data_IF_515400144091
#
_entry.id   IF_515400144091
#
_cell.length_a   1.000
_cell.length_b   1.000
_cell.length_c   1.000
_cell.angle_alpha   90.00
_cell.angle_beta   90.00
_cell.angle_gamma   90.00
#
_symmetry.space_group_name_H-M   'P 1'
#
loop_
_entity.id
_entity.type
_entity.pdbx_description
1 polymer ?
#
# COMPACT_ATOMS: atom_id res chain seq x y z
N UNK A 1 -5.86 -22.65 -31.41
CA UNK A 1 -5.18 -21.79 -33.22
C UNK A 1 -5.93 -20.70 -33.08
N UNK A 2 -5.54 -19.36 -32.65
CA UNK A 2 -4.34 -18.69 -32.59
C UNK A 2 -4.39 -17.81 -31.05
N UNK A 3 -3.03 -17.49 -30.76
CA UNK A 3 -2.12 -17.17 -29.37
C UNK A 3 -2.49 -15.53 -29.42
N UNK A 4 -3.10 -14.89 -28.03
CA UNK A 4 -3.19 -14.15 -27.78
C UNK A 4 -1.97 -13.68 -26.91
N UNK A 5 -1.00 -13.50 -27.41
CA UNK A 5 0.77 -12.68 -27.17
C UNK A 5 0.70 -11.48 -27.68
N UNK A 6 1.24 -10.45 -26.91
CA UNK A 6 1.67 -9.33 -27.56
C UNK A 6 1.19 -8.07 -28.64
N UNK A 7 0.54 -7.35 -27.51
CA UNK A 7 0.10 -5.92 -27.54
C UNK A 7 1.34 -5.29 -27.32
N UNK A 8 2.46 -4.68 -28.06
CA UNK A 8 3.55 -4.49 -28.73
C UNK A 8 3.02 -2.81 -28.06
N UNK A 9 3.56 -2.65 -26.90
CA UNK A 9 3.52 -0.97 -26.88
C UNK A 9 4.22 -0.36 -27.85
N UNK A 10 3.23 0.29 -28.51
CA UNK A 10 3.26 1.26 -29.77
C UNK A 10 3.70 2.62 -28.90
N UNK A 11 4.76 2.59 -28.05
CA UNK A 11 5.58 4.01 -28.08
C UNK A 11 5.98 4.51 -29.69
N UNK A 12 5.58 5.67 -29.63
CA UNK A 12 5.53 6.39 -30.81
C UNK A 12 7.21 7.12 -30.65
N UNK A 13 8.38 6.12 -31.19
CA UNK A 13 9.54 6.25 -31.85
C UNK A 13 9.80 7.05 -32.87
N UNK A 14 9.15 8.23 -32.81
CA UNK A 14 9.50 9.12 -33.50
C UNK A 14 10.47 10.17 -32.61
N UNK A 15 11.68 9.33 -32.67
CA UNK A 15 12.99 10.30 -32.41
C UNK A 15 13.20 11.11 -33.69
N UNK A 16 13.15 12.70 -33.89
CA UNK A 16 13.66 13.14 -35.16
C UNK A 16 15.21 13.02 -34.68
N UNK A 17 15.61 11.48 -35.16
CA UNK A 17 17.17 11.70 -36.16
C UNK A 17 17.43 13.18 -36.67
N UNK A 18 18.36 13.32 -36.07
CA UNK A 18 19.00 14.68 -36.82
C UNK A 18 17.96 15.94 -37.09
N UNK A 19 17.62 16.72 -36.26
CA UNK A 19 17.24 18.20 -36.37
C UNK A 19 17.60 18.67 -35.36
N UNK A 20 19.25 19.94 -36.07
CA UNK A 20 19.83 21.17 -34.82
C UNK A 20 18.55 21.06 -33.69
N UNK A 21 18.98 20.71 -32.76
CA UNK A 21 18.47 21.21 -31.42
C UNK A 21 18.11 22.95 -31.17
N UNK A 22 16.87 23.33 -31.42
CA UNK A 22 16.64 24.38 -31.54
C UNK A 22 16.59 24.75 -29.92
N UNK A 23 16.96 26.29 -29.30
CA UNK A 23 16.98 25.91 -28.26
C UNK A 23 15.36 26.26 -27.41
N UNK A 24 14.92 25.28 -27.00
CA UNK A 24 14.14 25.38 -25.91
C UNK A 24 13.97 26.57 -25.41
N UNK A 25 12.51 26.97 -24.68
CA UNK A 25 12.47 28.50 -24.13
C UNK A 25 12.91 28.04 -22.40
N UNK A 26 13.86 28.72 -22.61
CA UNK A 26 14.52 28.61 -21.05
C UNK A 26 13.58 29.28 -19.72
N UNK A 27 13.11 30.44 -20.37
CA UNK A 27 12.55 31.22 -19.09
C UNK A 27 10.97 31.43 -19.97
N UNK A 28 10.07 30.74 -19.56
CA UNK A 28 8.24 30.89 -19.75
C UNK A 28 7.88 32.40 -18.83
N UNK A 29 7.86 33.11 -19.20
CA UNK A 29 7.04 34.02 -18.60
C UNK A 29 5.81 34.10 -17.86
N UNK A 30 5.34 34.36 -16.83
CA UNK A 30 4.16 34.39 -16.64
C UNK A 30 2.91 35.34 -18.07
N UNK A 31 1.52 34.45 -18.22
CA UNK A 31 0.99 34.65 -19.21
C UNK A 31 1.66 34.17 -20.64
N UNK A 32 2.91 33.71 -21.25
CA UNK A 32 3.50 33.10 -22.25
C UNK A 32 3.08 31.50 -22.39
N UNK A 33 2.78 30.87 -23.27
CA UNK A 33 2.47 29.39 -23.42
C UNK A 33 3.49 28.90 -24.23
N UNK A 34 3.64 27.83 -23.99
CA UNK A 34 4.78 27.02 -24.47
C UNK A 34 4.52 25.50 -25.06
N UNK A 35 4.98 25.02 -26.27
CA UNK A 35 4.73 23.87 -26.20
C UNK A 35 5.46 22.83 -27.00
N UNK A 36 5.91 21.62 -26.94
CA UNK A 36 6.25 20.79 -28.05
C UNK A 36 7.66 21.13 -27.97
N UNK A 37 7.73 21.27 -26.76
CA UNK A 37 9.70 21.62 -26.62
C UNK A 37 10.28 20.09 -26.37
N UNK A 38 11.96 19.85 -26.71
CA UNK A 38 12.81 18.60 -26.24
C UNK A 38 13.87 19.99 -25.25
N UNK A 39 13.87 19.32 -23.87
CA UNK A 39 14.35 20.33 -22.63
C UNK A 39 15.59 19.26 -22.51
N UNK A 40 16.84 19.85 -22.99
CA UNK A 40 17.78 19.49 -22.11
C UNK A 40 19.18 20.56 -21.92
N UNK A 41 18.38 21.20 -21.59
CA UNK A 41 18.92 22.19 -19.97
C UNK A 41 18.14 22.98 -18.69
N UNK A 42 18.36 23.97 -18.27
CA UNK A 42 17.71 24.39 -17.53
C UNK A 42 16.29 25.36 -17.93
N UNK A 43 15.24 24.70 -17.68
CA UNK A 43 14.41 25.53 -17.86
C UNK A 43 13.23 26.46 -16.78
N UNK A 44 13.30 27.66 -16.91
CA UNK A 44 11.91 28.37 -15.95
C UNK A 44 10.56 28.49 -16.35
N UNK A 45 9.73 27.98 -15.44
CA UNK A 45 8.10 28.05 -16.09
C UNK A 45 7.65 29.08 -14.88
N UNK A 46 7.34 30.23 -15.84
CA UNK A 46 6.60 31.04 -14.29
C UNK A 46 4.92 31.32 -15.46
N UNK A 47 4.56 30.74 -16.96
CA UNK A 47 3.99 30.29 -17.09
C UNK A 47 3.04 29.10 -17.77
N UNK A 48 2.59 28.80 -18.69
CA UNK A 48 2.39 27.24 -19.28
C UNK A 48 3.28 27.00 -20.35
N UNK A 49 3.51 25.87 -19.98
CA UNK A 49 3.94 24.84 -20.95
C UNK A 49 3.33 23.06 -20.64
N UNK A 50 3.17 22.67 -22.55
CA UNK A 50 2.37 21.67 -22.48
C UNK A 50 3.42 20.77 -23.79
N UNK A 51 2.85 19.48 -23.89
CA UNK A 51 3.42 18.30 -24.70
C UNK A 51 5.03 18.73 -24.87
N UNK A 52 5.35 18.04 -23.62
CA UNK A 52 7.11 18.40 -24.06
C UNK A 52 8.00 17.36 -23.51
N UNK A 53 9.19 17.32 -23.67
CA UNK A 53 10.38 16.36 -23.07
C UNK A 53 11.32 16.62 -22.05
N UNK A 54 11.48 16.35 -21.63
CA UNK A 54 12.70 16.59 -20.91
C UNK A 54 13.42 15.76 -20.72
N UNK A 55 14.85 15.62 -21.06
CA UNK A 55 16.27 14.74 -21.65
C UNK A 55 16.73 14.38 -20.62
N UNK A 56 17.89 13.44 -20.35
CA UNK A 56 18.64 13.17 -19.24
C UNK A 56 19.57 14.46 -18.77
N UNK A 57 19.58 15.65 -19.73
CA UNK A 57 20.24 16.69 -19.52
C UNK A 57 19.47 17.79 -19.10
N UNK A 58 17.87 17.78 -19.42
CA UNK A 58 17.13 19.05 -18.92
C UNK A 58 16.52 18.78 -17.21
N UNK A 59 16.45 20.05 -16.99
CA UNK A 59 15.93 20.22 -15.87
C UNK A 59 15.00 21.24 -15.93
N UNK A 60 13.26 20.87 -15.63
CA UNK A 60 12.59 21.95 -15.62
C UNK A 60 12.16 22.35 -14.01
N UNK A 61 12.19 23.97 -14.20
CA UNK A 61 11.38 24.25 -12.88
C UNK A 61 10.79 25.21 -12.78
N UNK A 62 9.50 24.63 -11.91
CA UNK A 62 8.03 25.27 -12.44
C UNK A 62 7.60 25.84 -10.72
N UNK A 63 7.30 27.22 -11.13
CA UNK A 63 7.25 27.99 -10.18
C UNK A 63 5.62 28.33 -9.64
N UNK A 64 5.09 29.41 -8.33
CA UNK A 64 4.34 29.66 -8.51
C UNK A 64 3.87 30.60 -9.69
N UNK A 65 2.16 30.52 -10.36
CA UNK A 65 1.88 30.45 -11.23
C UNK A 65 1.58 30.10 -12.25
N UNK A 66 2.93 29.53 -12.85
CA UNK A 66 3.53 28.59 -13.97
C UNK A 66 2.45 27.21 -13.73
N UNK A 67 1.81 26.39 -14.98
CA UNK A 67 1.80 25.68 -14.88
C UNK A 67 2.05 24.42 -16.07
N UNK A 68 2.57 23.12 -15.59
CA UNK A 68 2.55 21.58 -16.55
C UNK A 68 1.77 21.28 -17.24
N UNK A 69 1.62 20.51 -18.77
CA UNK A 69 1.00 19.20 -18.60
C UNK A 69 1.14 18.63 -19.56
N UNK A 70 1.06 17.34 -20.00
CA UNK A 70 1.72 16.38 -20.95
C UNK A 70 3.07 16.10 -21.02
N UNK A 71 4.08 16.10 -19.95
CA UNK A 71 5.35 16.43 -20.03
C UNK A 71 5.92 15.14 -19.64
N UNK A 72 6.66 14.14 -20.45
CA UNK A 72 7.46 13.57 -20.42
C UNK A 72 9.28 13.18 -19.81
N UNK A 73 8.99 12.96 -18.74
CA UNK A 73 10.43 12.47 -18.11
C UNK A 73 11.32 11.69 -18.34
N UNK A 74 11.57 11.71 -19.37
CA UNK A 74 13.02 10.69 -20.62
C UNK A 74 14.18 10.76 -19.58
N UNK A 75 14.39 10.62 -18.49
CA UNK A 75 16.02 10.45 -17.39
C UNK A 75 15.79 11.91 -17.21
N UNK A 76 15.26 13.22 -17.53
CA UNK A 76 14.98 14.36 -17.35
C UNK A 76 14.90 14.70 -16.00
N UNK A 77 14.26 16.29 -15.29
CA UNK A 77 14.31 16.43 -13.80
C UNK A 77 12.74 17.10 -14.20
N UNK A 78 12.01 17.14 -13.19
CA UNK A 78 10.99 17.93 -13.11
C UNK A 78 10.92 18.89 -11.35
N UNK A 79 11.15 20.02 -11.02
CA UNK A 79 10.99 20.66 -9.62
C UNK A 79 9.83 21.56 -9.63
N UNK A 80 8.90 21.50 -8.94
CA UNK A 80 7.62 21.61 -8.89
C UNK A 80 7.71 22.78 -7.51
N UNK A 81 7.29 24.06 -7.23
CA UNK A 81 7.02 24.75 -6.26
C UNK A 81 5.84 25.82 -6.68
N UNK A 82 4.70 25.48 -5.18
CA UNK A 82 3.60 26.49 -5.44
C UNK A 82 3.08 26.46 -6.68
N UNK A 83 2.77 25.27 -7.52
CA UNK A 83 2.36 25.42 -9.02
C UNK A 83 1.43 23.59 -9.37
N UNK A 84 0.39 24.12 -10.23
CA UNK A 84 -0.45 22.50 -10.34
C UNK A 84 -0.17 21.60 -11.83
N UNK A 85 0.57 20.71 -11.75
CA UNK A 85 0.74 20.07 -13.03
C UNK A 85 -0.04 18.84 -13.23
N UNK A 86 -0.36 18.41 -14.57
CA UNK A 86 -1.01 17.45 -14.73
C UNK A 86 -0.27 16.16 -15.72
N UNK A 87 -0.46 15.27 -15.87
CA UNK A 87 -0.28 13.70 -17.21
C UNK A 87 1.16 13.63 -17.19
N UNK A 88 2.21 13.89 -15.64
CA UNK A 88 3.40 13.73 -16.16
C UNK A 88 4.06 12.42 -16.23
N UNK A 89 4.55 11.83 -17.30
CA UNK A 89 5.08 10.67 -17.60
C UNK A 89 6.63 10.36 -17.24
N UNK A 90 6.56 9.82 -16.26
CA UNK A 90 7.86 9.68 -15.24
C UNK A 90 8.39 7.95 -15.89
N UNK A 91 9.54 8.10 -16.53
CA UNK A 91 9.90 7.00 -17.51
C UNK A 91 11.04 6.87 -16.52
N UNK A 92 12.23 7.72 -16.64
CA UNK A 92 13.83 7.61 -15.97
C UNK A 92 14.03 8.43 -15.35
N UNK A 93 12.96 9.59 -15.29
CA UNK A 93 13.67 10.91 -14.48
C UNK A 93 12.80 11.09 -13.20
N UNK A 94 13.14 12.18 -12.81
CA UNK A 94 13.03 12.46 -11.15
C UNK A 94 12.09 13.62 -11.50
N UNK A 95 10.57 13.62 -10.76
CA UNK A 95 9.64 14.33 -10.38
C UNK A 95 9.68 15.31 -8.72
N UNK A 96 9.75 16.19 -8.45
CA UNK A 96 10.18 16.84 -6.93
C UNK A 96 8.95 17.75 -6.70
N UNK A 97 8.07 17.41 -6.35
CA UNK A 97 6.99 18.29 -5.63
C UNK A 97 7.11 18.72 -4.20
N UNK A 98 7.57 20.10 -4.42
CA UNK A 98 7.59 20.72 -2.97
C UNK A 98 6.64 21.47 -2.31
N UNK A 99 6.27 22.43 -1.65
CA UNK A 99 5.29 23.14 -0.31
C UNK A 99 4.07 23.72 -2.18
N UNK A 100 2.87 23.43 -1.38
CA UNK A 100 1.98 23.92 -2.84
C UNK A 100 1.84 23.40 -4.04
N UNK A 101 2.46 22.30 -4.55
CA UNK A 101 2.43 22.04 -5.67
C UNK A 101 1.60 20.43 -5.79
N UNK A 102 0.77 20.73 -6.90
CA UNK A 102 -0.15 19.24 -6.85
C UNK A 102 -0.04 19.11 -7.85
N UNK A 103 0.09 17.80 -8.21
CA UNK A 103 0.54 16.53 -9.25
C UNK A 103 -0.72 15.74 -9.54
N UNK A 104 -1.43 15.96 -11.00
CA UNK A 104 -2.39 15.14 -11.00
C UNK A 104 -2.06 13.92 -12.20
N UNK A 105 -2.20 13.19 -12.34
CA UNK A 105 -2.24 11.52 -13.15
C UNK A 105 -1.11 11.89 -13.55
N UNK A 106 -0.09 11.29 -12.73
CA UNK A 106 0.73 11.11 -13.25
C UNK A 106 1.38 9.44 -13.33
N UNK A 107 1.89 8.82 -14.67
CA UNK A 107 2.63 8.11 -14.32
C UNK A 107 4.04 7.69 -14.61
N UNK A 108 4.16 6.51 -13.44
CA UNK A 108 5.52 6.67 -12.97
C UNK A 108 6.28 4.98 -13.58
N UNK A 109 6.76 4.90 -14.42
CA UNK A 109 7.61 3.66 -15.20
C UNK A 109 8.87 3.62 -14.83
N UNK A 110 9.22 2.59 -15.33
CA UNK A 110 11.02 2.60 -15.24
C UNK A 110 11.69 2.86 -14.35
N UNK A 111 12.78 3.49 -14.30
CA UNK A 111 13.27 3.82 -13.05
C UNK A 111 13.00 5.61 -12.36
N UNK A 112 11.99 5.70 -13.01
CA UNK A 112 10.97 6.52 -12.69
C UNK A 112 10.68 7.02 -11.20
N UNK A 113 10.92 8.08 -10.96
CA UNK A 113 10.92 8.38 -9.20
C UNK A 113 9.82 9.71 -9.44
N UNK A 114 9.05 10.19 -8.54
CA UNK A 114 8.40 11.05 -7.91
C UNK A 114 8.53 11.10 -6.16
N UNK A 115 9.03 12.51 -5.87
CA UNK A 115 8.81 12.74 -4.15
C UNK A 115 8.04 13.42 -4.15
N UNK A 116 6.66 13.14 -2.96
CA UNK A 116 6.16 14.84 -2.40
C UNK A 116 7.04 14.79 -0.98
N UNK A 117 7.14 15.82 -0.84
CA UNK A 117 7.77 16.14 0.10
C UNK A 117 6.74 17.46 0.86
N UNK A 118 7.18 17.85 1.97
CA UNK A 118 6.20 18.70 2.89
C UNK A 118 5.06 20.04 2.71
N UNK A 119 4.18 19.65 2.09
CA UNK A 119 3.26 20.77 1.70
C UNK A 119 2.88 20.32 0.18
N UNK A 120 3.49 19.32 -0.35
CA UNK A 120 3.25 18.92 -1.78
C UNK A 120 1.96 17.62 -1.83
N UNK A 121 0.94 17.73 -2.84
CA UNK A 121 -0.07 16.36 -3.01
C UNK A 121 0.32 15.74 -4.61
N UNK A 122 0.30 14.54 -4.57
CA UNK A 122 0.04 13.89 -5.94
C UNK A 122 -0.85 13.20 -5.69
N UNK A 123 -1.97 13.09 -6.93
CA UNK A 123 -3.34 12.28 -6.82
C UNK A 123 -3.66 11.88 -7.92
N UNK A 124 -4.07 11.09 -7.93
CA UNK A 124 -4.21 9.80 -9.21
C UNK A 124 -3.26 9.10 -9.81
N UNK A 125 -2.07 8.74 -9.68
CA UNK A 125 -0.73 8.41 -9.82
C UNK A 125 -0.69 7.37 -10.20
N UNK A 126 -0.06 6.67 -11.15
CA UNK A 126 -0.06 5.10 -11.79
C UNK A 126 1.14 4.87 -12.03
N UNK A 127 1.47 3.87 -10.60
CA UNK A 127 2.85 2.84 -10.38
C UNK A 127 3.16 1.68 -10.59
N UNK A 128 3.78 1.42 -12.20
CA UNK A 128 4.15 0.35 -13.01
C UNK A 128 5.61 0.32 -13.31
N UNK A 129 5.89 -1.10 -13.50
CA UNK A 129 7.30 -1.68 -14.04
C UNK A 129 8.56 -0.62 -13.07
N UNK A 130 9.00 -0.99 -12.20
CA UNK A 130 9.62 -0.52 -11.74
C UNK A 130 9.64 1.44 -10.89
N UNK A 131 8.59 2.01 -11.77
CA UNK A 131 7.93 3.18 -11.37
C UNK A 131 7.80 3.73 -9.37
N UNK A 132 8.60 4.12 -9.41
CA UNK A 132 8.06 4.85 -7.52
C UNK A 132 8.18 6.49 -7.13
N UNK A 133 7.44 5.71 -5.99
CA UNK A 133 6.64 7.28 -5.05
C UNK A 133 6.91 7.12 -4.40
N UNK A 134 7.35 8.30 -3.39
CA UNK A 134 8.24 8.42 -2.36
C UNK A 134 7.28 9.57 -1.28
N UNK A 135 6.28 9.49 -0.30
CA UNK A 135 5.67 10.31 0.39
C UNK A 135 6.65 10.52 1.44
N UNK A 136 7.35 11.86 1.48
CA UNK A 136 8.25 11.58 2.70
C UNK A 136 7.10 13.01 4.01
N UNK A 137 7.94 12.97 4.68
CA UNK A 137 7.35 14.25 5.80
C UNK A 137 6.74 14.70 5.79
N UNK A 138 5.03 15.33 6.14
CA UNK A 138 4.35 16.32 5.36
C UNK A 138 3.81 16.38 4.07
N UNK A 139 4.25 15.18 3.15
CA UNK A 139 3.47 15.07 1.49
C UNK A 139 2.54 14.22 1.57
N UNK A 140 1.68 14.26 0.67
CA UNK A 140 0.34 13.91 0.55
C UNK A 140 0.23 12.95 -0.72
N UNK A 141 -0.12 11.80 -0.83
CA UNK A 141 -0.57 11.20 -2.34
C UNK A 141 -2.38 10.76 -1.74
N UNK A 142 -3.14 10.82 -2.90
CA UNK A 142 -4.37 10.22 -2.95
C UNK A 142 -4.73 9.66 -3.83
N UNK A 143 -5.39 8.70 -3.97
CA UNK A 143 -6.05 7.64 -5.16
C UNK A 143 -5.06 6.94 -5.58
N UNK A 144 -3.98 6.58 -5.55
CA UNK A 144 -2.57 6.01 -6.12
C UNK A 144 -2.98 4.69 -6.49
N UNK A 145 -2.86 4.43 -8.06
CA UNK A 145 -2.70 2.76 -8.21
C UNK A 145 -1.54 2.32 -8.22
N UNK A 146 -1.41 1.29 -7.90
CA UNK A 146 -0.04 0.33 -8.04
C UNK A 146 -0.13 -0.72 -8.55
N UNK A 147 0.58 -0.78 -10.10
CA UNK A 147 0.59 -1.80 -10.39
C UNK A 147 1.72 -2.95 -10.60
N UNK A 148 1.67 -3.84 -11.35
CA UNK A 148 2.66 -4.87 -10.98
C UNK A 148 4.34 -4.10 -11.26
N UNK A 149 4.74 -4.36 -10.42
CA UNK A 149 6.80 -3.55 -10.39
C UNK A 149 6.59 -2.47 -9.99
N UNK A 150 5.35 -1.86 -9.55
CA UNK A 150 5.25 -0.60 -8.83
C UNK A 150 5.92 -0.39 -7.90
N UNK A 151 5.94 0.61 -6.59
CA UNK A 151 6.17 0.61 -5.36
C UNK A 151 6.04 2.17 -5.13
N UNK A 152 4.85 2.15 -3.66
CA UNK A 152 5.10 3.22 -3.14
C UNK A 152 5.47 3.31 -1.78
N UNK A 153 6.44 4.23 -1.55
CA UNK A 153 6.68 4.68 0.13
C UNK A 153 6.03 5.63 0.44
N UNK A 154 5.72 5.42 1.47
CA UNK A 154 5.01 6.23 2.91
C UNK A 154 5.95 6.43 3.60
N UNK A 155 6.57 7.67 4.37
CA UNK A 155 7.74 7.59 5.40
C UNK A 155 6.92 8.69 6.44
N UNK A 156 7.54 8.32 7.86
CA UNK A 156 7.17 8.89 8.80
C UNK A 156 6.10 10.33 8.90
N UNK A 157 5.23 10.88 9.51
CA UNK A 157 4.95 11.96 8.57
C UNK A 157 4.36 12.19 7.75
N UNK A 158 4.47 10.99 6.35
CA UNK A 158 3.84 11.50 5.07
C UNK A 158 2.59 10.51 4.95
N UNK A 159 1.84 10.93 4.31
CA UNK A 159 0.16 10.46 4.49
C UNK A 159 -0.37 9.84 3.08
N UNK A 160 -0.65 8.88 3.07
CA UNK A 160 -1.67 7.73 1.82
C UNK A 160 -3.08 7.97 1.85
N UNK A 161 -3.92 8.29 0.87
CA UNK A 161 -5.31 8.07 1.01
C UNK A 161 -5.88 7.33 0.16
N UNK A 162 -6.67 6.19 0.22
CA UNK A 162 -7.15 5.29 -0.72
C UNK A 162 -6.13 5.13 -1.74
N UNK A 163 -5.18 4.17 -1.84
CA UNK A 163 -4.33 3.06 -2.24
C UNK A 163 -4.68 2.30 -2.68
N UNK A 164 -5.09 1.60 -4.25
CA UNK A 164 -5.18 0.39 -4.92
C UNK A 164 -4.13 -0.16 -5.15
N UNK A 165 -3.61 -1.34 -4.52
CA UNK A 165 -2.75 -2.58 -5.02
C UNK A 165 -2.82 -3.36 -5.56
N UNK A 166 -2.74 -3.50 -6.94
CA UNK A 166 -3.24 -4.41 -7.70
C UNK A 166 -2.04 -5.66 -7.90
N UNK A 167 -0.56 -5.38 -8.27
CA UNK A 167 0.26 -6.44 -8.55
C UNK A 167 1.51 -5.85 -7.66
N UNK A 168 1.57 -4.67 -7.28
CA UNK A 168 2.90 -4.13 -6.73
C UNK A 168 3.00 -3.93 -5.56
N UNK A 169 3.55 -3.23 -4.84
CA UNK A 169 4.27 -2.85 -3.34
C UNK A 169 4.01 -1.92 -2.85
N UNK A 170 3.54 -1.72 -1.78
CA UNK A 170 3.03 -0.28 -0.97
C UNK A 170 3.79 -0.83 0.56
N UNK A 171 4.65 0.12 1.29
CA UNK A 171 5.38 0.04 2.20
C UNK A 171 5.36 1.28 3.20
N UNK A 172 4.75 0.98 4.13
CA UNK A 172 3.56 2.03 5.17
C UNK A 172 5.29 2.08 6.32
N UNK A 173 6.44 3.36 5.97
CA UNK A 173 7.29 2.79 7.06
C UNK A 173 6.86 4.16 7.86
N UNK A 174 6.94 3.83 9.14
CA UNK A 174 6.51 5.40 10.09
C UNK A 174 5.54 6.01 9.51
N UNK A 175 4.93 6.30 8.30
CA UNK A 175 3.65 7.09 7.67
C UNK A 175 2.54 6.10 8.15
N UNK A 176 1.12 7.39 7.31
CA UNK A 176 -0.28 6.80 7.72
C UNK A 176 -0.41 6.40 6.50
N UNK A 177 -1.39 4.97 6.42
CA UNK A 177 -2.39 4.82 4.91
C UNK A 177 -3.70 4.44 5.85
N UNK A 178 -4.50 5.62 4.63
CA UNK A 178 -5.78 4.90 5.13
C UNK A 178 -6.58 4.67 4.02
N UNK A 179 -7.44 3.93 4.16
CA UNK A 179 -8.55 3.11 3.26
C UNK A 179 -7.57 2.31 1.52
N UNK A 180 -6.54 1.33 2.48
CA UNK A 180 -5.90 0.71 1.13
C UNK A 180 -6.79 -0.06 0.57
N UNK A 181 -6.76 -0.30 -0.69
CA UNK A 181 -7.49 -1.91 -1.55
C UNK A 181 -6.62 -2.71 -2.04
N UNK A 182 -6.42 -3.61 -1.59
CA UNK A 182 -5.55 -4.89 -2.13
C UNK A 182 -5.64 -5.98 -2.65
N UNK A 183 -5.71 -6.38 -3.71
CA UNK A 183 -6.13 -6.75 -4.83
C UNK A 183 -4.66 -7.65 -5.19
N UNK A 184 -4.34 -8.37 -5.04
CA UNK A 184 -3.08 -9.31 -5.70
C UNK A 184 -1.19 -8.91 -4.92
N UNK A 185 -1.82 -7.28 -4.72
CA UNK A 185 -0.33 -6.77 -3.98
C UNK A 185 0.10 -6.87 -3.01
N UNK A 186 0.99 -6.53 -2.25
CA UNK A 186 1.75 -6.41 -1.21
C UNK A 186 1.54 -5.40 -0.34
N UNK A 187 0.92 -5.12 0.70
CA UNK A 187 1.05 -3.94 1.84
C UNK A 187 1.94 -4.41 2.85
N UNK A 188 3.42 -3.83 3.48
CA UNK A 188 4.24 -3.97 4.71
C UNK A 188 4.19 -2.53 5.33
N UNK A 189 3.68 -2.64 7.08
CA UNK A 189 3.91 -2.19 7.98
C UNK A 189 4.72 -2.39 8.85
N UNK A 190 5.97 -1.28 8.99
CA UNK A 190 6.81 -1.52 9.52
C UNK A 190 7.27 0.19 9.80
N UNK A 191 7.87 0.16 11.09
CA UNK A 191 8.85 1.08 11.91
C UNK A 191 7.90 2.64 12.14
N UNK A 192 6.82 2.01 12.72
CA UNK A 192 6.08 2.73 13.41
C UNK A 192 5.00 3.45 12.66
N UNK A 193 4.51 2.20 11.35
CA UNK A 193 3.75 2.26 10.64
C UNK A 193 2.35 2.20 10.49
N UNK A 194 1.21 3.14 10.24
CA UNK A 194 -0.31 3.07 10.66
C UNK A 194 -0.77 2.73 9.56
N UNK A 195 -1.75 1.75 9.67
CA UNK A 195 -3.09 1.74 8.57
C UNK A 195 -4.48 1.30 9.30
N UNK A 196 -5.33 1.98 8.48
CA UNK A 196 -6.70 1.90 8.87
C UNK A 196 -7.81 1.62 8.02
N UNK A 197 -8.61 1.09 7.61
CA UNK A 197 -9.32 0.55 6.70
C UNK A 197 -9.47 -0.08 5.40
N UNK A 198 -8.15 -0.87 6.01
CA UNK A 198 -7.75 -1.62 4.54
C UNK A 198 -8.41 -2.93 4.31
N UNK A 199 -8.74 -3.19 2.76
CA UNK A 199 -9.58 -4.09 2.48
C UNK A 199 -8.21 -4.82 1.67
N UNK A 200 -8.20 -6.80 2.01
CA UNK A 200 -7.34 -7.39 1.62
C UNK A 200 -8.44 -8.16 0.70
N UNK A 201 -8.20 -8.11 -0.34
CA UNK A 201 -9.04 -9.17 -1.43
C UNK A 201 -8.09 -10.42 -2.25
N UNK A 202 -8.74 -10.95 -2.71
CA UNK A 202 -8.05 -12.47 -3.26
C UNK A 202 -6.58 -12.25 -3.89
N UNK A 203 -5.94 -12.68 -3.45
CA UNK A 203 -4.19 -12.82 -3.61
C UNK A 203 -3.55 -11.63 -2.96
N UNK A 204 -4.13 -10.50 -2.54
CA UNK A 204 -4.02 -9.75 -1.83
C UNK A 204 -3.35 -10.42 -0.51
N UNK A 205 -2.13 -9.70 -0.42
CA UNK A 205 -1.07 -9.55 0.98
C UNK A 205 -0.91 -8.52 1.74
N UNK A 206 -1.45 -8.42 3.21
CA UNK A 206 -0.65 -7.54 4.23
C UNK A 206 0.07 -7.96 5.44
N UNK A 207 1.36 -7.09 5.32
CA UNK A 207 2.14 -7.76 6.82
C UNK A 207 2.62 -6.75 7.71
N UNK A 208 2.08 -6.79 8.90
CA UNK A 208 2.22 -5.99 9.82
C UNK A 208 3.68 -6.73 10.21
N UNK A 209 4.67 -5.76 10.22
CA UNK A 209 5.97 -6.21 10.91
C UNK A 209 6.53 -5.99 12.27
N UNK A 210 7.69 -5.15 12.73
CA UNK A 210 8.01 -4.82 14.13
C UNK A 210 7.51 -3.17 14.04
N UNK A 211 6.79 -3.08 15.15
CA UNK A 211 6.21 -1.40 15.65
C UNK A 211 5.17 -1.07 14.41
N UNK A 212 4.92 -1.87 13.89
CA UNK A 212 3.26 -1.45 12.65
C UNK A 212 2.55 -2.08 13.25
N UNK A 213 1.09 -0.87 12.87
CA UNK A 213 0.42 -1.20 13.02
C UNK A 213 -0.98 -1.41 12.55
N UNK A 214 -1.88 -2.02 12.34
CA UNK A 214 -3.15 -1.63 11.61
C UNK A 214 -4.57 -2.28 12.10
N UNK A 215 -5.20 -1.08 11.53
CA UNK A 215 -6.91 -0.93 12.20
C UNK A 215 -7.98 -1.21 11.35
N UNK A 216 -9.28 -1.51 12.00
CA UNK A 216 -10.37 -2.01 10.98
C UNK A 216 -9.92 -2.28 9.41
N UNK A 217 -9.36 -3.84 9.82
CA UNK A 217 -8.78 -4.39 8.62
C UNK A 217 -9.83 -5.53 8.26
N UNK A 218 -10.78 -5.55 6.80
CA UNK A 218 -11.14 -6.50 6.03
C UNK A 218 -10.42 -7.57 5.56
N UNK A 219 -10.43 -8.70 5.92
CA UNK A 219 -9.64 -10.06 4.96
C UNK A 219 -10.01 -10.51 4.09
N UNK A 220 -10.92 -10.26 3.25
CA UNK A 220 -12.10 -11.24 1.87
C UNK A 220 -11.09 -12.37 1.61
N UNK A 221 -11.79 -13.73 0.86
CA UNK A 221 -11.77 -14.49 0.56
C UNK A 221 -10.54 -14.28 -0.38
N UNK A 222 -9.54 -15.47 0.25
CA UNK A 222 -8.37 -15.21 -1.08
C UNK A 222 -6.98 -14.46 -0.64
N UNK A 223 -7.74 -13.36 0.23
CA UNK A 223 -6.60 -12.46 1.19
C UNK A 223 -6.08 -12.30 2.33
N UNK A 224 -4.96 -11.88 2.57
CA UNK A 224 -4.70 -13.00 3.88
C UNK A 224 -3.71 -11.31 4.37
N UNK A 225 -3.57 -11.54 5.77
CA UNK A 225 -3.38 -10.56 6.82
C UNK A 225 -2.09 -12.12 7.68
N UNK A 226 -0.57 -10.94 7.48
CA UNK A 226 0.37 -11.46 8.31
C UNK A 226 0.40 -10.56 9.75
N UNK A 227 0.49 -10.78 10.94
CA UNK A 227 1.04 -10.16 11.95
C UNK A 227 1.92 -10.43 12.51
N UNK A 228 3.75 -10.09 12.21
CA UNK A 228 4.65 -10.77 12.48
C UNK A 228 5.36 -10.30 13.63
N UNK A 229 6.21 -11.03 14.25
CA UNK A 229 7.25 -10.64 15.23
C UNK A 229 7.18 -9.06 15.56
N UNK A 230 6.39 -8.52 16.77
CA UNK A 230 6.37 -7.09 17.26
C UNK A 230 5.47 -6.50 16.54
N UNK A 231 4.96 -7.19 15.67
CA UNK A 231 3.58 -5.87 14.71
C UNK A 231 2.24 -6.48 15.70
N UNK A 232 1.18 -5.54 15.78
CA UNK A 232 -0.26 -5.02 16.08
C UNK A 232 -1.11 -5.21 14.98
N UNK A 233 -2.29 -5.36 15.04
CA UNK A 233 -3.70 -5.35 14.35
C UNK A 233 -4.74 -5.25 15.61
N UNK A 234 -5.98 -4.77 15.40
CA UNK A 234 -6.62 -4.31 16.05
C UNK A 234 -8.50 -4.23 14.90
N UNK A 235 -9.34 -4.84 15.38
CA UNK A 235 -10.62 -4.82 15.01
C UNK A 235 -10.35 -5.26 13.30
N UNK A 236 -10.11 -6.29 13.52
CA UNK A 236 -10.19 -7.10 12.16
C UNK A 236 -11.18 -7.83 11.92
N UNK A 237 -11.74 -7.59 10.74
CA UNK A 237 -12.92 -8.88 10.21
C UNK A 237 -12.31 -9.78 8.90
N UNK A 238 -12.67 -11.07 9.11
CA UNK A 238 -12.19 -11.81 8.23
C UNK A 238 -13.40 -12.42 7.87
N UNK A 239 -13.16 -12.75 6.26
CA UNK A 239 -14.48 -13.02 5.56
C UNK A 239 -14.35 -14.00 4.70
N UNK A 240 -13.72 -15.14 5.14
CA UNK A 240 -13.43 -16.21 4.03
C UNK A 240 -11.63 -15.94 4.06
N UNK A 241 -11.41 -15.16 4.32
CA UNK A 241 -9.54 -14.74 4.04
C UNK A 241 -9.02 -15.42 5.05
N UNK A 242 -7.37 -15.31 5.23
CA UNK A 242 -6.80 -15.57 6.34
C UNK A 242 -6.26 -14.71 7.30
N UNK A 243 -5.84 -14.91 8.56
CA UNK A 243 -4.99 -14.33 9.75
C UNK A 243 -4.08 -15.18 10.52
N UNK A 244 -2.69 -14.60 10.02
CA UNK A 244 -2.17 -15.60 10.64
C UNK A 244 -1.25 -14.52 12.18
N UNK A 245 -0.91 -14.77 13.26
CA UNK A 245 -0.10 -14.12 14.37
C UNK A 245 0.56 -15.07 14.57
N UNK A 246 1.85 -14.68 14.35
CA UNK A 246 3.62 -14.75 14.99
C UNK A 246 3.72 -14.76 16.30
N UNK A 247 4.80 -15.50 16.66
CA UNK A 247 5.45 -15.21 17.76
C UNK A 247 5.65 -13.55 18.34
N UNK A 248 5.22 -13.30 19.85
CA UNK A 248 5.26 -11.89 19.73
C UNK A 248 5.00 -10.82 19.05
N UNK A 249 3.50 -11.38 18.17
CA UNK A 249 2.95 -10.46 17.61
C UNK A 249 1.63 -10.53 18.58
N UNK A 250 0.67 -9.42 18.39
CA UNK A 250 -0.75 -9.69 18.58
C UNK A 250 -1.66 -8.72 17.81
N UNK A 251 -2.82 -9.94 18.03
CA UNK A 251 -3.90 -9.27 17.68
C UNK A 251 -5.27 -8.98 18.69
N UNK A 252 -5.99 -8.17 18.36
CA UNK A 252 -6.64 -7.34 19.33
C UNK A 252 -8.24 -7.87 18.50
N UNK A 253 -9.35 -8.04 19.15
CA UNK A 253 -10.52 -8.22 18.31
C UNK A 253 -11.04 -8.76 16.98
N UNK A 254 -11.05 -9.90 16.84
CA UNK A 254 -11.11 -10.60 15.84
C UNK A 254 -12.39 -11.03 15.70
N UNK A 255 -13.48 -10.86 14.14
CA UNK A 255 -13.82 -11.39 13.97
C UNK A 255 -14.09 -12.39 12.82
N UNK A 256 -14.54 -14.03 12.62
CA UNK A 256 -14.24 -14.49 11.48
C UNK A 256 -15.68 -14.80 10.95
N UNK A 257 -16.13 -14.66 9.81
CA UNK A 257 -17.49 -14.65 8.90
C UNK A 257 -16.96 -15.93 8.00
N UNK A 258 -16.47 -17.30 8.56
CA UNK A 258 -16.21 -18.18 7.64
C UNK A 258 -14.36 -18.07 7.94
N UNK A 259 -13.31 -18.63 6.99
CA UNK A 259 -12.10 -18.24 7.01
C UNK A 259 -11.10 -19.02 8.14
N UNK A 260 -10.10 -19.09 7.77
CA UNK A 260 -8.92 -19.52 8.57
C UNK A 260 -7.71 -18.23 9.56
N UNK A 261 -7.71 -19.03 10.98
CA UNK A 261 -6.93 -18.22 11.58
C UNK A 261 -5.48 -19.15 12.28
N UNK A 262 -4.46 -18.60 12.23
CA UNK A 262 -3.23 -19.02 12.87
C UNK A 262 -2.74 -18.40 14.13
N UNK A 263 -2.84 -18.89 15.27
CA UNK A 263 -2.07 -18.15 16.20
C UNK A 263 -0.69 -18.98 16.23
N UNK A 264 0.55 -18.15 16.47
CA UNK A 264 1.33 -19.52 16.51
C UNK A 264 1.83 -19.19 17.94
N UNK A 265 3.01 -20.17 18.39
CA UNK A 265 3.35 -20.20 19.96
C UNK A 265 3.59 -18.85 20.19
N UNK A 266 3.70 -18.04 21.33
CA UNK A 266 3.89 -17.07 22.01
C UNK A 266 3.29 -15.87 21.25
N UNK A 267 2.11 -15.84 20.09
CA UNK A 267 1.30 -15.48 19.57
C UNK A 267 -0.22 -14.70 20.43
N UNK A 268 0.13 -13.97 20.51
CA UNK A 268 -0.95 -13.07 21.39
C UNK A 268 -2.32 -12.55 20.78
N UNK A 269 -3.30 -13.42 20.89
CA UNK A 269 -4.97 -13.00 20.72
C UNK A 269 -5.40 -12.57 21.88
N UNK A 270 -5.65 -11.20 21.81
CA UNK A 270 -6.82 -10.52 23.12
C UNK A 270 -8.12 -9.88 22.77
N UNK A 271 -8.70 -9.74 23.89
CA UNK A 271 -10.33 -9.02 23.55
C UNK A 271 -11.31 -10.04 22.98
N UNK A 272 -12.17 -9.73 22.09
CA UNK A 272 -13.12 -10.27 21.81
C UNK A 272 -13.15 -11.20 20.78
N UNK A 273 -12.74 -12.34 20.51
CA UNK A 273 -12.37 -13.18 19.13
C UNK A 273 -13.91 -14.34 18.65
N UNK A 274 -14.91 -13.68 18.08
CA UNK A 274 -15.91 -14.13 17.04
C UNK A 274 -15.55 -15.16 16.16
N UNK A 275 -16.04 -16.31 16.13
CA UNK A 275 -16.30 -16.89 14.98
C UNK A 275 -17.58 -17.79 14.17
N UNK A 276 -17.62 -17.57 13.20
CA UNK A 276 -19.09 -18.49 12.42
C UNK A 276 -18.90 -18.70 11.32
N UNK A 277 -19.87 -18.86 10.90
CA UNK A 277 -20.06 -19.88 9.43
C UNK A 277 -19.27 -20.38 8.90
N UNK A 278 -18.33 -21.78 9.86
CA UNK A 278 -17.08 -22.61 9.42
C UNK A 278 -16.12 -21.85 9.63
N UNK A 279 -16.09 -20.72 10.20
CA UNK A 279 -14.14 -20.56 10.83
C UNK A 279 -13.59 -21.39 11.66
N UNK A 280 -12.29 -21.39 11.39
CA UNK A 280 -11.29 -22.35 11.93
C UNK A 280 -9.98 -21.63 12.35
N UNK A 281 -9.96 -21.63 13.70
CA UNK A 281 -8.57 -20.72 13.93
C UNK A 281 -7.86 -22.10 14.96
N UNK A 282 -6.52 -22.29 14.76
CA UNK A 282 -5.24 -22.78 15.38
C UNK A 282 -5.19 -22.01 16.23
N UNK A 283 -4.38 -22.59 17.89
CA UNK A 283 -4.39 -21.60 19.09
C UNK A 283 -3.20 -22.64 19.21
N UNK A 284 -2.18 -21.69 19.25
CA UNK A 284 -0.97 -22.49 20.76
C UNK A 284 -0.98 -21.09 21.85
N UNK A 285 0.13 -22.10 22.47
CA UNK A 285 0.24 -21.28 24.23
C UNK A 285 0.53 -19.48 24.17
N UNK A 286 -0.36 -18.96 24.80
CA UNK A 286 -0.08 -17.79 25.43
C UNK A 286 -0.94 -16.54 25.23
N UNK A 287 -2.10 -16.93 24.26
CA UNK A 287 -3.39 -16.33 23.94
C UNK A 287 -4.47 -15.85 24.83
N UNK A 288 -4.83 -14.86 25.38
CA UNK A 288 -6.41 -14.51 26.50
C UNK A 288 -7.03 -13.68 25.98
N UNK A 289 -7.94 -14.62 24.85
CA UNK A 289 -9.19 -13.73 24.40
C UNK A 289 -10.50 -14.96 25.03
N UNK A 290 -11.37 -13.97 25.06
CA UNK A 290 -12.84 -13.80 24.99
C UNK A 290 -13.24 -14.82 23.65
N UNK A 291 -13.61 -16.22 23.60
CA UNK A 291 -13.87 -16.40 22.60
C UNK A 291 -15.11 -16.97 22.36
N UNK A 292 -15.40 -16.69 21.22
CA UNK A 292 -17.19 -17.16 20.92
C UNK A 292 -17.18 -18.14 19.53
N UNK A 293 -17.87 -18.95 19.68
CA UNK A 293 -18.08 -19.84 18.78
C UNK A 293 -19.27 -20.48 18.38
N UNK A 294 -19.86 -19.87 17.01
CA UNK A 294 -21.36 -20.18 16.14
C UNK A 294 -21.06 -21.01 15.23
N UNK A 295 -22.05 -21.08 14.58
CA UNK A 295 -22.55 -21.75 13.23
C UNK A 295 -21.22 -22.23 12.69
N UNK A 296 -21.17 -23.70 13.43
CA UNK A 296 -19.97 -24.81 12.77
C UNK A 296 -18.76 -23.97 12.84
N UNK A 297 -18.39 -23.16 13.18
CA UNK A 297 -17.02 -23.11 13.90
C UNK A 297 -16.13 -23.58 14.44
N UNK A 298 -15.16 -23.85 13.99
CA UNK A 298 -13.68 -24.83 15.04
C UNK A 298 -12.83 -24.09 16.01
N UNK A 299 -12.69 -24.47 16.74
CA UNK A 299 -11.14 -24.03 17.67
C UNK A 299 -10.35 -25.48 17.68
N UNK A 300 -9.29 -25.08 17.29
CA UNK A 300 -8.29 -26.21 17.45
C UNK A 300 -7.20 -25.75 18.37
N UNK A 301 -7.15 -26.12 19.37
CA UNK A 301 -6.12 -26.24 20.73
C UNK A 301 -4.95 -26.88 20.29
N UNK A 302 -3.76 -26.25 19.79
CA UNK A 302 -2.49 -26.95 19.49
C UNK A 302 -1.61 -27.05 20.78
N UNK A 303 -1.48 -26.47 21.63
CA UNK A 303 -0.87 -26.61 22.97
C UNK A 303 -1.73 -26.16 24.11
N UNK A 304 -1.33 -25.47 25.42
CA UNK A 304 -2.31 -25.08 26.85
C UNK A 304 -2.87 -23.45 25.80
N UNK A 305 -3.87 -23.63 27.09
CA UNK A 305 -4.70 -21.53 26.14
C UNK A 305 -5.18 -21.87 27.44
N UNK A 306 -5.24 -20.41 27.53
CA UNK A 306 -5.48 -18.89 28.49
C UNK A 306 -6.86 -18.91 28.42
N UNK A 307 -7.90 -19.41 28.24
CA UNK A 307 -9.20 -18.59 27.63
C UNK A 307 -9.58 -17.75 29.28
N UNK A 308 -10.31 -16.37 28.98
CA UNK A 308 -10.87 -15.83 30.09
C UNK A 308 -12.33 -16.40 30.11
N UNK A 309 -13.01 -16.57 29.05
CA UNK A 309 -14.34 -16.84 28.68
C UNK A 309 -14.58 -17.45 27.53
N UNK A 310 -15.43 -18.75 27.47
CA UNK A 310 -16.02 -19.30 26.34
C UNK A 310 -17.34 -19.19 26.09
N UNK A 311 -17.72 -19.45 24.75
CA UNK A 311 -19.06 -19.44 24.35
C UNK A 311 -19.06 -20.41 23.12
N UNK A 312 -20.29 -21.89 23.43
CA UNK A 312 -20.01 -22.45 22.49
C UNK A 312 -21.49 -23.14 22.16
N UNK A 313 -21.95 -22.41 20.59
CA UNK A 313 -23.18 -22.72 20.01
C UNK A 313 -22.92 -23.47 18.63
N UNK A 314 -23.08 -25.01 18.47
CA UNK A 314 -23.38 -25.43 17.19
C UNK A 314 -21.98 -25.60 16.62
N UNK A 315 -21.00 -26.28 17.30
CA UNK A 315 -19.42 -25.68 17.20
C UNK A 315 -18.44 -26.38 17.80
N UNK A 316 -17.36 -26.56 17.33
CA UNK A 316 -16.70 -27.74 17.78
C UNK A 316 -15.11 -27.07 18.62
N UNK A 317 -14.58 -27.35 19.60
CA UNK A 317 -13.46 -27.75 20.02
C UNK A 317 -12.30 -28.74 19.95
N UNK A 318 -11.29 -28.98 19.46
CA UNK A 318 -10.61 -29.79 19.46
C UNK A 318 -8.83 -29.65 19.95
N UNK A 319 -8.67 -30.53 21.17
CA UNK A 319 -7.55 -30.66 21.71
C UNK A 319 -6.60 -31.38 21.27
N UNK A 320 -5.62 -30.78 20.52
CA UNK A 320 -4.34 -31.90 20.43
C UNK A 320 -3.33 -32.31 21.37
N UNK A 321 -3.93 -33.07 21.92
CA UNK A 321 -3.04 -33.53 22.80
C UNK A 321 -1.59 -33.99 22.71
N UNK A 322 -0.52 -33.57 23.15
CA UNK A 322 0.72 -34.70 24.04
C UNK A 322 -0.07 -35.04 24.94
N UNK A 323 0.55 -36.32 24.37
CA UNK A 323 -0.60 -37.28 25.57
C UNK A 323 0.54 -37.08 27.02
N UNK A 324 0.30 -36.19 28.25
CA UNK A 324 1.27 -36.83 29.05
C UNK A 324 0.56 -35.95 30.03
N UNK A 325 -0.15 -36.65 30.83
CA UNK A 325 -1.47 -36.93 31.57
C UNK A 325 -1.64 -35.78 32.97
N UNK A 326 -2.58 -34.73 32.50
CA UNK A 326 -3.69 -34.82 33.72
C UNK A 326 -4.36 -33.57 33.01
N UNK A 327 -5.65 -33.70 32.55
CA UNK A 327 -6.99 -33.17 32.06
C UNK A 327 -7.69 -32.81 33.75
N UNK A 328 -6.89 -31.54 34.21
CA UNK A 328 -8.32 -30.53 35.34
C UNK A 328 -9.64 -30.39 34.66
N UNK A 329 -10.22 -30.92 34.24
CA UNK A 329 -11.44 -30.67 33.74
C UNK A 329 -12.09 -29.57 34.74
N UNK A 330 -11.92 -28.25 34.58
CA UNK A 330 -12.69 -27.57 35.54
C UNK A 330 -13.83 -26.36 34.96
N UNK A 331 -14.52 -26.84 34.26
CA UNK A 331 -15.44 -26.29 33.37
C UNK A 331 -16.35 -25.54 35.02
N UNK A 332 -16.42 -24.52 34.66
CA UNK A 332 -16.96 -24.18 35.59
C UNK A 332 -18.50 -24.04 35.11
N UNK A 333 -19.29 -24.69 35.14
CA UNK A 333 -20.96 -24.61 34.68
C UNK A 333 -21.66 -23.17 35.25
N UNK A 334 -21.99 -21.93 34.45
CA UNK A 334 -22.57 -21.19 34.98
C UNK A 334 -24.21 -21.57 34.46
#
# INVERSE_FOLDING_TARGET
MLNKKTIAVLIASTIPTTALAASFTQNIAKGTEVSNEVIDGKQSVYGNITNSMITTGGHQYIYSGGAASDIILNGGKSTVNNADIKNFKIINGIQTLNTGAISYSAEITGTGIQRVNDGAKSAYSTLANGGRQYINSGGKSENTTIESGGSLYTYANGESLNTTVNDGAFFVRGGIATNSVINGGKQVVTEGGITTGDIINDGGYQNIGVNGSAFNVVVNKGGRQDINTGGYAKDTTIIGGQYDIDPEATGENVSFDGGLGFVRETGILTGYATLKNGAEIYMAEGSDADISLSSQSKLYVVNDITNSNMTLDNSSVYFRSSFDGELSTKFKRI
#
